data_IF_982389388550
#
_entry.id   IF_982389388550
#
_cell.length_a   1.000
_cell.length_b   1.000
_cell.length_c   1.000
_cell.angle_alpha   90.00
_cell.angle_beta   90.00
_cell.angle_gamma   90.00
#
_symmetry.space_group_name_H-M   'P 1'
#
loop_
_entity.id
_entity.type
_entity.pdbx_description
1 polymer ?
#
# COMPACT_ATOMS: atom_id res chain seq x y z
N UNK A 1 18.47 -24.55 3.70
CA UNK A 1 17.81 -23.87 4.67
C UNK A 1 18.07 -23.50 5.95
N UNK A 2 19.01 -24.79 6.36
CA UNK A 2 19.72 -24.19 7.88
C UNK A 2 20.55 -22.67 7.91
N UNK A 3 21.26 -22.64 6.62
CA UNK A 3 22.51 -21.14 6.60
C UNK A 3 21.15 -19.70 6.52
N UNK A 4 20.05 -19.79 6.16
CA UNK A 4 19.17 -18.88 5.94
C UNK A 4 18.65 -18.80 7.38
N UNK A 5 18.03 -19.54 8.08
CA UNK A 5 17.97 -19.59 9.48
C UNK A 5 19.01 -19.01 10.89
N UNK A 6 20.32 -19.43 10.42
CA UNK A 6 21.52 -18.63 10.83
C UNK A 6 21.24 -17.60 10.69
N UNK A 7 21.30 -16.79 8.91
CA UNK A 7 20.91 -15.32 9.23
C UNK A 7 20.02 -14.72 9.79
N UNK A 8 18.98 -15.40 9.60
CA UNK A 8 17.48 -14.85 10.55
C UNK A 8 17.87 -14.85 12.27
N UNK A 9 18.17 -15.59 12.70
CA UNK A 9 19.33 -15.69 14.04
C UNK A 9 19.51 -14.67 14.58
N UNK A 10 20.59 -14.36 13.80
CA UNK A 10 22.01 -13.29 13.85
C UNK A 10 21.59 -11.72 13.82
N UNK A 11 20.03 -11.61 12.87
CA UNK A 11 19.38 -10.24 12.67
C UNK A 11 18.83 -10.03 14.11
N UNK A 12 18.17 -11.67 14.72
CA UNK A 12 17.25 -11.17 15.36
C UNK A 12 18.18 -10.68 17.07
N UNK A 13 19.64 -11.55 17.08
CA UNK A 13 20.13 -10.70 18.51
C UNK A 13 20.90 -9.40 18.36
N UNK A 14 20.40 -8.60 16.97
CA UNK A 14 21.18 -7.19 17.37
C UNK A 14 20.10 -6.67 17.83
N UNK A 15 19.35 -6.82 17.99
CA UNK A 15 17.91 -6.26 17.93
C UNK A 15 17.64 -6.06 19.30
N UNK A 16 18.28 -6.13 20.58
CA UNK A 16 18.01 -6.25 22.18
C UNK A 16 19.16 -4.64 22.42
N UNK A 17 19.23 -3.83 21.47
CA UNK A 17 19.77 -2.73 22.23
C UNK A 17 18.47 -1.81 22.00
N UNK A 18 18.00 -1.29 22.78
CA UNK A 18 16.63 -0.06 23.24
C UNK A 18 16.04 -0.08 22.26
N UNK A 19 15.52 -0.92 21.02
CA UNK A 19 14.59 -0.60 20.06
C UNK A 19 13.07 -0.70 20.54
N UNK A 20 12.48 0.69 21.22
CA UNK A 20 11.31 0.79 21.41
C UNK A 20 10.49 0.43 19.92
N UNK A 21 10.16 -0.64 20.27
CA UNK A 21 9.04 -0.77 18.54
C UNK A 21 7.48 -0.75 18.86
N UNK A 22 7.26 -0.11 17.68
CA UNK A 22 6.12 0.74 17.46
C UNK A 22 4.91 -0.34 17.13
N UNK A 23 3.93 -1.00 17.54
CA UNK A 23 2.38 -1.27 16.87
C UNK A 23 1.57 0.09 16.95
N UNK A 24 1.04 -0.25 15.39
CA UNK A 24 -0.16 1.02 15.24
C UNK A 24 -0.55 0.63 13.85
N UNK A 25 -2.26 1.20 14.43
CA UNK A 25 -3.22 1.16 13.39
C UNK A 25 -3.33 2.40 12.33
N UNK A 26 -3.53 2.02 11.27
CA UNK A 26 -3.80 3.02 10.20
C UNK A 26 -5.21 3.06 9.22
N UNK A 27 -5.81 4.41 9.03
CA UNK A 27 -6.67 4.16 7.92
C UNK A 27 -6.86 5.46 7.05
N UNK A 28 -7.53 5.41 5.96
CA UNK A 28 -7.19 6.31 5.06
C UNK A 28 -7.97 6.15 3.79
N UNK A 29 -7.98 7.47 2.81
CA UNK A 29 -8.59 7.70 1.46
C UNK A 29 -7.75 7.02 0.34
N UNK A 30 -7.86 6.34 -0.40
CA UNK A 30 -6.89 5.80 -2.03
C UNK A 30 -7.87 6.69 -2.84
N UNK A 31 -6.95 7.50 -3.82
CA UNK A 31 -7.35 8.21 -5.14
C UNK A 31 -6.76 7.58 -6.27
N UNK A 32 -7.29 6.52 -6.92
CA UNK A 32 -6.38 5.28 -7.62
C UNK A 32 -7.09 5.49 -8.71
N UNK A 33 -6.06 5.27 -9.58
CA UNK A 33 -6.41 5.27 -11.37
C UNK A 33 -5.42 3.84 -12.02
N UNK A 34 -5.61 3.43 -12.97
CA UNK A 34 -4.79 2.61 -13.72
C UNK A 34 -4.01 3.73 -15.15
N UNK A 35 -2.89 3.51 -15.14
CA UNK A 35 -2.04 3.65 -16.73
C UNK A 35 -2.01 2.15 -17.91
N UNK A 36 -2.28 2.48 -19.06
CA UNK A 36 -2.36 1.06 -19.87
C UNK A 36 -0.98 1.43 -20.79
N UNK A 37 -0.09 1.03 -21.03
CA UNK A 37 1.05 1.54 -21.83
C UNK A 37 1.41 2.62 -22.28
N UNK A 38 1.47 3.54 -20.92
CA UNK A 38 1.94 4.70 -20.94
C UNK A 38 0.76 5.57 -21.65
N UNK A 39 -0.41 5.17 -22.20
CA UNK A 39 -1.29 5.81 -22.77
C UNK A 39 -1.89 6.29 -21.41
N UNK A 40 -2.59 7.38 -20.78
CA UNK A 40 -3.88 7.52 -20.09
C UNK A 40 -5.24 7.10 -20.96
N UNK A 41 -5.55 5.78 -20.79
CA UNK A 41 -7.49 5.57 -21.14
C UNK A 41 -8.03 6.70 -20.46
N UNK A 42 -8.93 7.12 -20.75
CA UNK A 42 -10.05 7.93 -20.11
C UNK A 42 -9.79 7.61 -18.49
N UNK A 43 -9.40 7.11 -17.74
CA UNK A 43 -9.65 6.51 -16.59
C UNK A 43 -9.47 7.86 -15.12
N UNK A 44 -11.14 7.57 -15.04
CA UNK A 44 -11.12 8.40 -13.77
C UNK A 44 -10.67 7.94 -12.30
N UNK A 45 -10.11 8.95 -11.84
CA UNK A 45 -9.62 9.08 -10.36
C UNK A 45 -10.98 8.20 -9.77
N UNK A 46 -10.98 7.38 -8.80
CA UNK A 46 -11.73 6.36 -8.00
C UNK A 46 -11.15 6.83 -6.94
N UNK A 47 -12.29 7.33 -5.60
CA UNK A 47 -12.17 7.13 -4.53
C UNK A 47 -12.55 6.18 -3.44
N UNK A 48 -11.58 5.55 -2.69
CA UNK A 48 -11.86 4.69 -2.24
C UNK A 48 -11.24 4.40 -0.63
N UNK A 49 -10.98 3.58 -0.10
CA UNK A 49 -10.70 3.31 1.24
C UNK A 49 -9.97 2.24 1.58
N UNK A 50 -8.77 2.71 2.59
CA UNK A 50 -8.06 1.35 2.90
C UNK A 50 -7.60 2.18 4.70
N UNK A 51 -7.78 1.05 5.44
CA UNK A 51 -6.82 0.24 6.41
C UNK A 51 -6.20 -0.53 6.95
N UNK A 52 -5.65 -0.63 8.11
CA UNK A 52 -4.49 -1.74 8.61
C UNK A 52 -3.66 -1.38 9.98
N UNK A 53 -2.80 -2.05 9.65
CA UNK A 53 -1.89 -2.05 10.79
C UNK A 53 0.02 -1.86 10.53
N UNK A 54 0.35 -1.33 11.58
CA UNK A 54 1.78 -1.47 11.10
C UNK A 54 2.40 -1.89 12.46
N UNK A 55 3.84 -2.17 12.04
CA UNK A 55 5.16 -2.79 13.14
C UNK A 55 5.75 -1.52 12.39
N UNK A 56 6.60 -1.09 13.26
CA UNK A 56 7.51 0.48 13.53
C UNK A 56 8.95 -0.25 14.62
N UNK A 57 9.83 -0.49 13.33
CA UNK A 57 10.83 -1.31 13.97
C UNK A 57 12.32 -0.52 14.04
N UNK A 58 12.64 0.38 14.89
CA UNK A 58 13.81 1.64 14.80
C UNK A 58 14.76 0.64 14.50
N UNK A 59 15.73 0.94 13.89
CA UNK A 59 17.30 0.05 13.57
C UNK A 59 18.37 1.65 13.44
N UNK A 60 17.98 2.88 13.46
CA UNK A 60 19.14 3.80 13.92
C UNK A 60 18.16 4.71 14.63
N UNK A 61 19.40 5.59 14.95
CA UNK A 61 18.77 7.00 15.02
C UNK A 61 17.99 8.10 14.02
N UNK A 62 16.54 8.15 13.87
CA UNK A 62 15.95 8.54 12.79
C UNK A 62 15.64 7.50 11.73
N UNK A 63 15.77 6.39 11.85
CA UNK A 63 15.39 5.61 10.82
C UNK A 63 14.92 4.21 11.16
N UNK A 64 13.94 3.67 10.81
CA UNK A 64 13.42 2.71 11.07
C UNK A 64 12.75 1.53 9.78
N UNK A 65 12.54 0.53 10.32
CA UNK A 65 11.59 -0.73 8.77
C UNK A 65 10.71 -0.62 9.74
N UNK A 66 9.26 -0.53 8.30
CA UNK A 66 8.03 -0.46 8.99
C UNK A 66 7.18 -1.47 8.28
N UNK A 67 6.92 -2.81 8.33
CA UNK A 67 6.16 -3.58 7.40
C UNK A 67 4.55 -3.20 8.05
N UNK A 68 4.09 -3.22 7.28
CA UNK A 68 2.69 -3.45 7.68
C UNK A 68 1.28 -4.24 6.61
N UNK A 69 0.24 -4.53 7.17
CA UNK A 69 -1.21 -4.91 6.20
C UNK A 69 -2.01 -4.26 6.79
N UNK A 70 -2.35 -4.27 5.41
CA UNK A 70 -3.81 -3.13 4.87
C UNK A 70 -4.84 -3.80 3.77
N UNK A 71 -5.67 -3.47 4.29
CA UNK A 71 -7.01 -3.83 3.25
C UNK A 71 -7.12 -2.42 2.47
N UNK A 72 -6.83 -2.50 1.22
CA UNK A 72 -6.83 -1.59 0.45
C UNK A 72 -7.71 -1.30 -0.55
N UNK A 73 -8.74 -0.93 -0.68
CA UNK A 73 -9.99 -0.48 -2.25
C UNK A 73 -9.21 0.29 -2.94
N UNK A 74 -9.17 0.08 -4.33
CA UNK A 74 -8.27 0.44 -5.24
C UNK A 74 -9.52 0.50 -6.44
N UNK A 75 -8.68 1.20 -7.85
CA UNK A 75 -9.71 0.81 -9.10
C UNK A 75 -9.44 2.32 -10.22
N UNK A 76 -10.09 2.06 -11.13
CA UNK A 76 -10.59 2.84 -11.53
C UNK A 76 -11.90 3.17 -12.37
N UNK A 77 -12.52 4.80 -12.43
CA UNK A 77 -13.18 5.08 -13.48
C UNK A 77 -13.22 4.79 -14.92
N UNK A 78 -13.76 4.76 -15.58
CA UNK A 78 -13.70 4.57 -17.44
C UNK A 78 -15.39 5.60 -17.78
N UNK A 79 -15.46 5.47 -19.27
CA UNK A 79 -16.31 5.97 -19.48
C UNK A 79 -16.87 5.28 -21.28
N UNK A 80 -17.41 4.64 -21.17
CA UNK A 80 -17.89 3.81 -22.29
C UNK A 80 -19.45 4.40 -23.03
N UNK A 81 -19.48 4.98 -24.27
CA UNK A 81 -20.40 5.56 -24.74
C UNK A 81 -21.22 6.87 -23.85
N UNK A 82 -21.07 7.22 -22.91
CA UNK A 82 -21.27 8.72 -22.39
C UNK A 82 -21.70 7.83 -21.17
N UNK A 83 -21.58 6.92 -20.66
CA UNK A 83 -22.17 6.13 -19.08
C UNK A 83 -20.78 6.15 -18.82
N UNK A 84 -20.61 6.53 -17.56
CA UNK A 84 -19.76 5.73 -16.25
C UNK A 84 -19.52 4.53 -15.47
N UNK A 85 -18.60 3.83 -15.92
CA UNK A 85 -18.17 2.45 -15.31
C UNK A 85 -17.46 2.77 -14.12
N UNK A 86 -17.57 1.94 -13.41
CA UNK A 86 -16.04 1.59 -12.54
C UNK A 86 -15.94 0.33 -11.99
N UNK A 87 -13.96 -0.07 -12.02
CA UNK A 87 -13.76 -1.05 -11.84
C UNK A 87 -13.30 -0.99 -10.14
N UNK A 88 -13.63 -1.58 -9.35
CA UNK A 88 -12.97 -1.62 -8.14
C UNK A 88 -12.04 -3.02 -7.67
N UNK A 89 -11.17 -3.04 -7.57
CA UNK A 89 -10.16 -3.64 -7.09
C UNK A 89 -10.15 -3.53 -5.47
N UNK A 90 -10.37 -4.66 -4.96
CA UNK A 90 -10.42 -4.83 -3.69
C UNK A 90 -8.28 -5.67 -3.28
N UNK A 91 -8.01 -5.14 -2.45
CA UNK A 91 -6.17 -5.83 -1.74
C UNK A 91 -6.14 -5.69 -0.44
N UNK A 92 -5.09 -6.94 -0.35
CA UNK A 92 -4.17 -6.96 0.89
C UNK A 92 -2.88 -6.80 0.59
N UNK A 93 -2.77 -5.56 1.27
CA UNK A 93 -1.23 -5.06 0.95
C UNK A 93 -0.25 -4.98 1.88
N UNK A 94 1.03 -5.62 1.51
CA UNK A 94 2.05 -5.94 2.51
C UNK A 94 3.29 -5.16 2.09
N UNK A 95 3.59 -3.67 2.58
CA UNK A 95 4.63 -2.79 2.30
C UNK A 95 5.59 -3.48 3.16
N UNK A 96 6.81 -2.61 2.89
CA UNK A 96 8.30 -3.15 3.49
C UNK A 96 8.59 -1.72 3.35
N UNK A 97 8.46 -0.58 4.44
CA UNK A 97 8.70 0.53 4.07
C UNK A 97 10.05 0.73 5.25
N UNK A 98 11.46 1.35 4.40
CA UNK A 98 12.27 2.05 5.11
C UNK A 98 11.64 3.41 5.30
N UNK A 99 11.83 4.07 6.83
CA UNK A 99 10.84 5.69 7.06
C UNK A 99 12.42 5.96 7.73
N UNK A 100 12.69 7.49 7.08
CA UNK A 100 13.44 8.64 7.86
C UNK A 100 12.60 9.06 9.06
N UNK A 101 12.68 9.17 10.09
CA UNK A 101 12.13 10.55 10.68
C UNK A 101 13.32 11.89 11.56
N UNK A 102 12.74 12.78 11.13
CA UNK A 102 12.91 14.05 11.73
C UNK A 102 12.68 14.36 13.01
N UNK A 103 13.51 14.71 14.04
CA UNK A 103 12.98 15.10 15.27
C UNK A 103 12.10 16.37 15.28
N UNK A 104 11.52 17.02 14.42
CA UNK A 104 10.40 17.99 14.26
C UNK A 104 9.05 17.21 13.97
N UNK A 105 9.56 15.64 14.00
CA UNK A 105 8.15 14.92 13.41
C UNK A 105 8.10 14.58 12.25
N UNK A 106 8.43 15.06 11.09
CA UNK A 106 8.36 15.34 9.81
C UNK A 106 9.33 13.85 9.81
N UNK A 107 8.71 13.16 8.53
CA UNK A 107 9.42 11.79 8.15
C UNK A 107 9.16 11.26 6.74
N UNK A 108 10.19 11.14 5.92
CA UNK A 108 10.23 10.03 4.69
C UNK A 108 10.15 8.73 5.04
N UNK A 109 9.33 7.56 3.85
CA UNK A 109 9.18 7.01 4.05
C UNK A 109 9.36 6.06 2.18
N UNK A 110 9.93 5.13 2.16
CA UNK A 110 9.90 4.39 0.92
C UNK A 110 10.03 2.70 0.99
N UNK A 111 9.30 2.21 -0.02
CA UNK A 111 9.77 0.64 -0.02
C UNK A 111 8.92 0.09 -1.16
N UNK A 112 9.10 -1.57 -1.00
CA UNK A 112 8.62 -2.34 -1.98
C UNK A 112 6.68 -2.67 -1.10
N UNK A 113 6.23 -3.06 -2.19
CA UNK A 113 5.10 -3.24 -1.60
C UNK A 113 4.90 -4.79 -3.06
N UNK A 114 3.98 -5.81 -1.67
CA UNK A 114 3.17 -7.04 -2.19
C UNK A 114 2.11 -6.65 -2.00
N UNK A 115 1.00 -7.23 -3.14
CA UNK A 115 -0.66 -6.90 -3.30
C UNK A 115 -1.32 -7.96 -3.90
N UNK A 116 -2.39 -8.86 -2.92
CA UNK A 116 -2.94 -9.86 -2.88
C UNK A 116 -4.28 -9.49 -3.40
N UNK A 117 -4.48 -9.88 -4.41
CA UNK A 117 -6.50 -9.55 -4.90
C UNK A 117 -7.48 -10.54 -4.02
N UNK A 118 -8.14 -9.66 -3.04
CA UNK A 118 -9.23 -10.70 -2.62
C UNK A 118 -10.33 -10.13 -3.70
N UNK A 119 -10.92 -9.06 -4.48
CA UNK A 119 -11.99 -8.98 -5.30
C UNK A 119 -11.81 -8.28 -6.31
N UNK A 120 -12.29 -8.59 -7.26
CA UNK A 120 -12.48 -7.50 -8.31
C UNK A 120 -13.79 -7.44 -9.43
N UNK A 121 -14.78 -6.30 -8.97
CA UNK A 121 -15.76 -6.16 -9.73
C UNK A 121 -15.72 -4.73 -10.66
N UNK A 122 -16.56 -5.27 -11.92
CA UNK A 122 -16.82 -4.18 -12.75
C UNK A 122 -18.32 -3.56 -12.36
N UNK A 123 -18.51 -2.05 -12.45
CA UNK A 123 -20.04 -1.78 -12.04
C UNK A 123 -20.39 -1.27 -13.58
N UNK A 124 -21.56 -1.36 -13.88
CA UNK A 124 -21.38 -0.23 -15.29
C UNK A 124 -23.42 -0.32 -15.38
N UNK A 125 -23.93 0.53 -15.79
CA UNK A 125 -25.38 0.92 -15.69
C UNK A 125 -26.22 -0.50 -14.92
N UNK A 126 -25.49 -0.33 -13.40
CA UNK A 126 -26.59 -0.31 -12.62
C UNK A 126 -26.07 -1.92 -12.21
N UNK A 127 -25.34 -2.73 -13.05
CA UNK A 127 -24.92 -4.06 -12.80
C UNK A 127 -23.45 -4.56 -12.54
N UNK A 128 -23.26 -5.52 -11.20
CA UNK A 128 -22.17 -5.55 -11.37
C UNK A 128 -21.62 -6.79 -11.44
N UNK A 129 -20.75 -7.29 -11.92
CA UNK A 129 -19.92 -8.46 -12.78
C UNK A 129 -18.90 -8.72 -11.85
N UNK A 130 -18.50 -9.93 -11.58
CA UNK A 130 -16.89 -10.58 -11.05
C UNK A 130 -16.21 -10.34 -12.15
N UNK A 131 -15.09 -9.66 -12.17
CA UNK A 131 -14.01 -9.95 -13.31
C UNK A 131 -12.59 -10.22 -12.46
N UNK A 132 -12.35 -10.40 -11.72
CA UNK A 132 -11.36 -11.33 -10.66
C UNK A 132 -10.42 -12.30 -11.56
N UNK A 133 -11.35 -13.28 -12.63
CA UNK A 133 -10.57 -14.01 -13.66
C UNK A 133 -9.40 -13.03 -14.84
N UNK A 134 -9.68 -12.03 -14.55
CA UNK A 134 -9.49 -10.82 -16.27
C UNK A 134 -7.98 -10.26 -15.11
N UNK A 135 -8.04 -10.28 -13.89
CA UNK A 135 -6.79 -9.66 -13.18
C UNK A 135 -6.00 -10.81 -12.48
N UNK A 136 -4.96 -10.26 -12.55
CA UNK A 136 -3.89 -10.92 -11.55
C UNK A 136 -3.75 -11.01 -10.35
N UNK A 137 -3.87 -12.08 -9.72
CA UNK A 137 -3.84 -12.16 -8.04
C UNK A 137 -2.58 -11.76 -7.17
N UNK A 138 -1.68 -11.20 -8.21
CA UNK A 138 -0.45 -10.79 -7.14
C UNK A 138 -0.30 -9.24 -7.81
N UNK A 139 0.20 -8.00 -7.19
CA UNK A 139 0.29 -6.99 -7.59
C UNK A 139 1.95 -6.70 -7.15
N UNK A 140 2.67 -6.31 -7.55
CA UNK A 140 4.25 -5.17 -7.00
C UNK A 140 4.44 -3.86 -7.50
N UNK A 141 4.62 -3.05 -6.26
CA UNK A 141 4.38 -1.70 -6.19
C UNK A 141 5.49 -0.99 -5.43
N UNK A 142 5.96 0.05 -6.17
CA UNK A 142 6.97 0.78 -4.68
C UNK A 142 6.16 1.59 -4.17
N UNK A 143 6.49 1.95 -2.70
CA UNK A 143 6.08 3.24 -2.25
C UNK A 143 6.79 4.55 -1.66
N UNK A 144 6.29 5.45 -2.01
CA UNK A 144 7.07 6.76 -1.86
C UNK A 144 5.94 7.48 -0.95
N UNK A 145 6.51 7.80 0.34
CA UNK A 145 5.95 8.96 1.19
C UNK A 145 6.08 9.77 2.08
N UNK A 146 5.60 10.98 2.44
CA UNK A 146 5.89 11.34 3.47
C UNK A 146 4.86 12.15 4.75
N UNK A 147 4.92 12.21 5.83
CA UNK A 147 3.91 12.31 6.75
C UNK A 147 4.41 13.36 8.01
N UNK A 148 3.80 13.42 8.78
CA UNK A 148 4.20 14.05 10.30
C UNK A 148 3.20 13.74 11.23
N UNK A 149 4.45 12.93 12.36
CA UNK A 149 4.28 12.67 12.98
C UNK A 149 3.95 13.72 14.47
N UNK A 150 2.41 13.62 15.42
CA UNK A 150 2.65 14.86 15.90
C UNK A 150 3.68 14.45 17.23
N UNK A 151 4.01 15.69 18.12
CA UNK A 151 5.05 15.56 18.78
C UNK A 151 4.36 15.35 19.81
N UNK A 152 4.89 13.98 21.20
CA UNK A 152 4.03 13.97 21.97
C UNK A 152 2.52 13.50 22.11
N UNK A 153 2.58 12.46 20.73
CA UNK A 153 0.93 12.68 20.51
C UNK A 153 1.16 11.23 19.70
N UNK A 154 0.24 10.64 20.00
CA UNK A 154 -0.18 9.04 19.45
C UNK A 154 -0.04 9.06 17.74
N UNK A 155 -0.66 10.13 17.15
CA UNK A 155 -0.95 10.63 15.98
C UNK A 155 -0.15 11.36 15.03
N UNK A 156 -0.26 10.45 13.79
CA UNK A 156 0.10 10.91 12.36
C UNK A 156 -0.60 10.82 11.30
N UNK A 157 0.07 11.82 10.53
CA UNK A 157 -0.53 11.89 8.88
C UNK A 157 0.51 11.58 7.92
N UNK A 158 -0.35 10.57 7.30
CA UNK A 158 0.89 10.31 6.48
C UNK A 158 0.65 10.60 4.84
N UNK A 159 1.02 11.07 3.64
CA UNK A 159 0.76 10.71 2.20
C UNK A 159 1.59 9.88 1.68
N UNK A 160 1.00 9.29 1.00
CA UNK A 160 2.08 8.32 0.24
C UNK A 160 1.48 8.23 -1.71
N UNK A 161 2.45 7.73 -2.52
CA UNK A 161 2.03 7.48 -3.76
C UNK A 161 2.93 6.45 -4.09
N UNK A 162 2.09 4.76 -4.53
CA UNK A 162 1.68 3.20 -4.83
C UNK A 162 2.02 3.63 -6.11
N UNK A 163 3.41 3.40 -6.84
CA UNK A 163 3.57 3.09 -7.93
C UNK A 163 3.35 1.48 -8.57
N UNK A 164 2.53 1.44 -9.34
CA UNK A 164 2.19 -0.36 -9.58
C UNK A 164 3.48 -0.57 -10.68
N UNK A 165 4.36 -1.79 -10.17
CA UNK A 165 5.09 -2.06 -11.27
C UNK A 165 5.07 -3.74 -11.81
N UNK A 166 4.15 -4.06 -11.63
CA UNK A 166 3.49 -5.51 -12.06
C UNK A 166 2.26 -5.10 -13.00
N UNK A 167 2.13 -5.75 -14.39
CA UNK A 167 0.98 -5.53 -14.97
C UNK A 167 -0.29 -6.45 -13.71
N UNK A 168 -1.66 -5.66 -13.76
CA UNK A 168 -2.28 -6.10 -12.93
C UNK A 168 -3.29 -7.16 -13.91
N UNK A 169 -3.52 -6.77 -15.68
CA UNK A 169 -4.15 -7.38 -16.06
C UNK A 169 -3.60 -9.02 -16.55
N UNK A 170 -4.51 -9.68 -16.32
CA UNK A 170 -4.41 -11.25 -16.83
C UNK A 170 -4.56 -11.05 -18.35
N UNK A 171 -3.60 -11.35 -19.44
CA UNK A 171 -3.49 -11.15 -20.50
C UNK A 171 -3.68 -12.53 -21.24
N UNK A 172 -3.37 -14.15 -20.65
CA UNK A 172 -3.94 -15.12 -20.98
C UNK A 172 -5.75 -15.37 -20.83
N UNK A 173 -6.33 -14.43 -20.02
CA UNK A 173 -7.78 -14.68 -19.51
C UNK A 173 -8.78 -13.82 -20.32
N UNK A 174 -7.94 -12.65 -20.23
CA UNK A 174 -8.56 -11.42 -21.68
C UNK A 174 -8.56 -11.55 -23.05
N UNK A 175 -7.40 -12.17 -23.47
CA UNK A 175 -7.10 -12.64 -24.82
C UNK A 175 -6.66 -11.06 -25.25
N UNK A 176 -5.71 -10.70 -24.23
CA UNK A 176 -5.17 -9.43 -24.92
C UNK A 176 -3.74 -8.92 -24.59
N UNK A 177 -3.32 -8.47 -25.55
CA UNK A 177 -1.50 -7.90 -24.88
C UNK A 177 -1.36 -6.71 -23.46
N UNK A 178 -2.33 -6.14 -23.03
CA UNK A 178 -1.78 -4.09 -22.96
C UNK A 178 -1.48 -4.80 -21.32
N UNK A 179 -0.75 -3.91 -20.86
CA UNK A 179 0.44 -3.42 -19.94
C UNK A 179 -0.77 -2.75 -19.26
N UNK A 180 -1.44 -2.67 -17.50
CA UNK A 180 -2.00 -1.91 -17.24
C UNK A 180 -1.21 -1.86 -15.34
N UNK A 181 -1.13 -0.63 -14.89
CA UNK A 181 -0.54 -0.99 -14.01
C UNK A 181 -1.25 0.04 -12.61
N UNK A 182 -1.24 0.16 -11.68
CA UNK A 182 -2.43 1.06 -10.93
C UNK A 182 -1.27 1.85 -10.46
N UNK A 183 -1.85 2.91 -10.32
CA UNK A 183 -1.34 4.33 -9.69
C UNK A 183 -2.41 4.98 -8.43
N UNK A 184 -1.68 4.59 -6.81
CA UNK A 184 -2.81 5.32 -6.05
C UNK A 184 -2.10 6.35 -4.91
N UNK A 185 -2.58 7.51 -4.85
CA UNK A 185 -2.38 8.30 -4.11
C UNK A 185 -2.78 7.96 -2.36
N UNK A 186 -2.81 8.45 -1.50
CA UNK A 186 -3.13 7.63 -0.41
C UNK A 186 -3.34 9.16 0.35
N UNK A 187 -3.92 9.12 1.35
CA UNK A 187 -4.11 10.12 2.50
C UNK A 187 -4.46 9.23 3.58
N UNK A 188 -3.95 9.33 5.12
CA UNK A 188 -3.76 8.45 6.13
C UNK A 188 -3.66 9.05 7.53
N UNK A 189 -4.27 8.99 8.46
CA UNK A 189 -3.97 8.74 9.58
C UNK A 189 -3.63 7.44 10.55
N UNK A 190 -2.63 7.84 11.05
CA UNK A 190 -1.82 6.61 12.04
C UNK A 190 -2.15 7.10 13.41
N UNK A 191 -1.81 6.04 14.39
CA UNK A 191 -2.53 5.90 15.52
C UNK A 191 -1.68 4.58 16.33
N UNK A 192 -0.54 5.46 16.90
CA UNK A 192 0.62 4.29 17.56
C UNK A 192 -0.59 4.01 19.08
N UNK A 193 -0.61 2.31 18.83
CA UNK A 193 -1.65 1.78 19.89
C UNK A 193 -0.58 1.27 21.13
N UNK A 194 0.17 0.98 20.79
CA UNK A 194 1.49 0.32 21.85
C UNK A 194 3.00 0.80 21.51
N UNK A 195 3.81 0.81 22.15
CA UNK A 195 4.85 1.32 21.99
C UNK A 195 6.04 0.39 23.54
N UNK A 196 6.81 -0.14 23.06
CA UNK A 196 7.98 -1.35 24.00
C UNK A 196 8.83 0.21 24.49
N UNK A 197 8.62 0.38 26.04
CA UNK A 197 9.32 2.13 25.83
C UNK A 197 9.26 2.74 26.84
N UNK A 198 7.85 3.24 27.03
CA UNK A 198 6.77 3.84 28.14
C UNK A 198 6.98 3.65 29.32
N UNK A 199 8.05 3.96 30.15
CA UNK A 199 8.01 4.20 31.46
C UNK A 199 8.04 5.46 31.55
#
# INVERSE_FOLDING_TARGET
>A
MKKLALVLLSAASFATAHAQFQFGAKAGANFSTVTSNGQFVDARTLFNLNAGFFVKLPVAPGLSIQPELFYSGQGAGYTDNGVVGHEHFNYIDIPFLLKFAHRSGLYAETGPQVAFLVSANDKFEGTTTDIKAYVNSTEFAWVFGFGYKVPMSPVGIDFRYNAGISNIQNNSASGTNYTVHNSVFQLGLTYVLWSSGRR
#
